data_IF_860018603665
#
_entry.id   IF_860018603665
#
_cell.length_a   1.000
_cell.length_b   1.000
_cell.length_c   1.000
_cell.angle_alpha   90.00
_cell.angle_beta   90.00
_cell.angle_gamma   90.00
#
_symmetry.space_group_name_H-M   'P 1'
#
loop_
_entity.id
_entity.type
_entity.pdbx_description
1 polymer ?
#
# COMPACT_ATOMS: atom_id res chain seq x y z
N UNK A 1 4.17 11.23 -1.03
CA UNK A 1 4.35 10.31 -0.02
C UNK A 1 5.07 9.17 -0.23
N UNK A 2 4.49 8.69 -1.32
CA UNK A 2 4.61 6.96 -1.69
C UNK A 2 6.10 6.56 -1.96
N UNK A 3 6.79 7.25 -3.29
CA UNK A 3 7.92 7.17 -3.55
C UNK A 3 9.09 7.42 -2.43
N UNK A 4 8.69 8.25 -1.46
CA UNK A 4 9.71 8.54 -0.60
C UNK A 4 9.78 7.53 0.29
N UNK A 5 8.79 7.18 0.74
CA UNK A 5 8.50 5.47 1.99
C UNK A 5 9.52 4.52 1.61
N UNK A 6 10.00 4.39 -0.23
CA UNK A 6 11.37 3.40 -0.22
C UNK A 6 12.32 4.15 0.20
N UNK A 7 12.81 4.89 0.14
CA UNK A 7 14.19 5.50 0.98
C UNK A 7 14.22 5.21 2.32
N UNK A 8 12.85 5.19 3.48
CA UNK A 8 12.88 5.17 4.60
C UNK A 8 13.15 3.70 5.17
N UNK A 9 12.63 2.92 4.21
CA UNK A 9 12.39 1.38 4.82
C UNK A 9 13.62 0.75 5.04
N UNK A 10 13.95 -0.09 5.44
CA UNK A 10 15.12 -0.98 5.10
C UNK A 10 14.45 -2.69 3.98
N UNK A 11 15.16 -3.16 3.92
CA UNK A 11 14.58 -4.25 3.34
C UNK A 11 14.21 -5.43 3.95
N UNK A 12 13.05 -5.77 3.43
CA UNK A 12 11.61 -6.47 3.87
C UNK A 12 10.70 -5.64 5.27
N UNK A 13 11.16 -4.47 5.21
CA UNK A 13 10.39 -3.49 5.68
C UNK A 13 8.60 -3.36 5.23
N UNK A 14 7.95 -3.05 5.64
CA UNK A 14 6.57 -3.26 5.50
C UNK A 14 5.94 -2.05 5.41
N UNK A 15 4.87 -1.30 4.10
CA UNK A 15 4.21 -0.25 3.93
C UNK A 15 2.82 -0.11 4.63
N UNK A 16 2.19 0.48 4.84
CA UNK A 16 0.84 0.44 5.67
C UNK A 16 -0.08 1.57 4.74
N UNK A 17 -0.92 1.57 4.08
CA UNK A 17 -1.51 3.03 3.93
C UNK A 17 -3.14 2.97 4.30
N UNK A 18 -3.57 3.88 4.90
CA UNK A 18 -5.11 4.05 4.60
C UNK A 18 -5.92 4.04 3.29
N UNK A 19 -6.94 4.00 3.19
CA UNK A 19 -7.63 4.05 1.65
C UNK A 19 -8.63 4.96 1.53
N UNK A 20 -9.21 5.70 1.13
CA UNK A 20 -10.70 6.32 0.75
C UNK A 20 -11.06 5.29 -0.30
N UNK A 21 -12.60 5.72 -0.22
CA UNK A 21 -13.71 4.30 -0.79
C UNK A 21 -13.08 4.63 -2.44
N UNK A 22 -13.30 3.68 -3.17
CA UNK A 22 -12.85 3.89 -4.34
C UNK A 22 -11.06 3.69 -5.13
N UNK A 23 -10.82 4.42 -3.70
CA UNK A 23 -8.84 4.50 -4.49
C UNK A 23 -8.24 3.44 -4.41
N UNK A 24 -8.50 2.09 -3.94
CA UNK A 24 -7.41 1.15 -4.59
C UNK A 24 -6.97 0.82 -5.62
N UNK A 25 -7.62 0.88 -6.57
CA UNK A 25 -6.95 0.77 -7.83
C UNK A 25 -5.91 1.47 -7.96
N UNK A 26 -6.08 2.98 -7.90
CA UNK A 26 -4.97 4.53 -8.23
C UNK A 26 -3.76 3.79 -7.04
N UNK A 27 -4.22 3.71 -5.44
CA UNK A 27 -2.83 3.60 -4.62
C UNK A 27 -2.18 2.31 -5.24
N UNK A 28 -3.18 1.10 -5.47
CA UNK A 28 -2.30 0.10 -6.22
C UNK A 28 -0.98 0.64 -6.74
N UNK A 29 -1.74 0.77 -8.01
CA UNK A 29 -1.08 1.17 -9.35
C UNK A 29 0.37 1.95 -8.59
N UNK A 30 -0.01 3.20 -8.00
CA UNK A 30 1.21 3.86 -7.07
C UNK A 30 2.34 3.29 -5.92
N UNK A 31 2.00 2.09 -5.19
CA UNK A 31 2.26 1.66 -4.39
C UNK A 31 3.53 0.56 -5.45
N UNK A 32 3.03 0.43 -6.61
CA UNK A 32 3.54 -1.22 -7.49
C UNK A 32 4.66 -0.40 -8.38
N UNK A 33 4.22 0.77 -8.94
CA UNK A 33 5.33 1.74 -9.57
C UNK A 33 6.25 2.07 -8.64
N UNK A 34 6.18 2.37 -7.52
CA UNK A 34 7.15 3.04 -6.22
C UNK A 34 7.72 1.21 -6.02
N UNK A 35 7.73 0.48 -6.66
CA UNK A 35 8.87 -0.95 -6.37
C UNK A 35 8.25 -1.91 -5.17
N UNK A 36 7.21 -1.60 -4.29
CA UNK A 36 7.05 -2.35 -3.06
C UNK A 36 6.05 -3.60 -3.50
N UNK A 37 6.34 -5.01 -3.32
CA UNK A 37 5.73 -5.84 -3.53
C UNK A 37 4.84 -6.89 -2.30
N UNK A 38 3.90 -7.65 -2.77
CA UNK A 38 3.06 -8.26 -2.44
C UNK A 38 1.60 -7.65 -1.92
N UNK A 39 1.31 -6.94 -2.26
CA UNK A 39 0.30 -5.94 -1.98
C UNK A 39 -1.02 -6.42 -2.00
N UNK A 40 -1.80 -6.30 -0.67
CA UNK A 40 -2.89 -6.81 -0.17
C UNK A 40 -3.83 -5.72 0.49
N UNK A 41 -4.95 -5.93 -0.19
CA UNK A 41 -6.03 -4.78 0.40
C UNK A 41 -6.33 -5.32 1.47
N UNK A 42 -7.04 -5.05 2.43
CA UNK A 42 -7.71 -5.41 3.71
C UNK A 42 -8.97 -4.59 4.06
N UNK A 43 -10.25 -5.08 3.74
CA UNK A 43 -11.84 -4.47 3.89
C UNK A 43 -11.63 -3.63 5.33
N UNK A 44 -12.46 -2.87 5.85
CA UNK A 44 -12.52 -2.81 7.32
C UNK A 44 -13.87 -3.79 7.83
N UNK A 45 -14.46 -3.88 8.73
CA UNK A 45 -15.62 -4.40 9.32
C UNK A 45 -16.81 -4.58 8.53
N UNK A 46 -17.28 -3.68 7.66
CA UNK A 46 -18.12 -3.39 6.72
C UNK A 46 -18.17 -3.66 5.00
N UNK A 47 -16.90 -4.20 4.84
CA UNK A 47 -16.34 -4.53 3.71
C UNK A 47 -15.69 -3.62 3.06
N UNK A 48 -15.15 -2.66 3.63
CA UNK A 48 -14.95 -1.20 2.50
C UNK A 48 -13.80 -1.80 2.51
N UNK A 49 -12.90 -1.53 1.23
CA UNK A 49 -11.52 -1.46 1.10
C UNK A 49 -10.86 -0.35 2.26
N UNK A 50 -9.92 -0.32 3.14
CA UNK A 50 -9.56 0.72 3.66
C UNK A 50 -7.93 0.52 4.13
N UNK A 51 -7.10 -0.15 4.06
CA UNK A 51 -6.14 0.04 3.97
C UNK A 51 -5.39 -1.09 3.15
N UNK A 52 -4.16 -0.84 2.23
CA UNK A 52 -3.30 -1.25 1.39
C UNK A 52 -2.40 -2.01 2.60
N UNK A 53 -1.39 -3.13 2.18
CA UNK A 53 -0.60 -3.58 2.43
C UNK A 53 0.47 -3.66 1.47
N UNK A 54 1.99 -3.75 1.61
CA UNK A 54 2.61 -3.81 0.79
C UNK A 54 4.14 -4.08 1.37
N UNK A 55 5.25 -5.09 1.05
CA UNK A 55 6.87 -5.30 1.62
C UNK A 55 7.53 -4.71 0.17
N UNK A 56 8.65 -3.92 0.96
CA UNK A 56 9.72 -3.48 0.00
C UNK A 56 11.28 -4.59 0.39
N UNK A 57 11.01 -5.40 -0.70
CA UNK A 57 11.86 -6.24 -1.04
C UNK A 57 13.16 -6.10 -1.26
#
# INVERSE_FOLDING_TARGET
MIPAARGLLVRGGRLMLELGAGQESDVRALVADAGFESLCIKPDLNGIPRLLTAVLR
#
